data_IF_309887348917
#
_entry.id   IF_309887348917
#
_cell.length_a   1.000
_cell.length_b   1.000
_cell.length_c   1.000
_cell.angle_alpha   90.00
_cell.angle_beta   90.00
_cell.angle_gamma   90.00
#
_symmetry.space_group_name_H-M   'P 1'
#
loop_
_entity.id
_entity.type
_entity.pdbx_description
1 polymer ?
#
# COMPACT_ATOMS: atom_id res chain seq x y z
N UNK A 1 5.92 -4.71 -7.94
CA UNK A 1 6.27 -4.26 -6.24
C UNK A 1 7.28 -4.23 -5.62
N UNK A 2 6.98 -3.23 -5.06
CA UNK A 2 8.04 -2.02 -3.87
C UNK A 2 7.76 -2.74 -2.29
N UNK A 3 8.82 -3.43 -1.18
CA UNK A 3 8.21 -3.38 -0.27
C UNK A 3 9.46 -3.15 0.58
N UNK A 4 9.08 -2.81 1.80
CA UNK A 4 10.38 -2.49 2.69
C UNK A 4 9.96 -2.93 4.11
N UNK A 5 10.77 -3.76 4.55
CA UNK A 5 10.13 -4.26 6.30
C UNK A 5 10.94 -3.15 7.15
N UNK A 6 9.99 -2.42 8.06
CA UNK A 6 10.10 -1.52 8.95
C UNK A 6 10.25 -2.28 10.79
N UNK A 7 10.67 -1.38 11.85
CA UNK A 7 10.12 -1.26 12.64
C UNK A 7 9.15 -1.05 13.28
N UNK A 8 8.65 -0.05 12.76
CA UNK A 8 7.31 0.62 13.21
C UNK A 8 6.78 1.30 11.58
N UNK A 9 5.51 1.13 11.57
CA UNK A 9 4.63 2.14 10.89
C UNK A 9 4.45 3.26 10.88
N UNK A 10 5.46 4.56 11.72
CA UNK A 10 4.55 6.27 11.87
C UNK A 10 5.14 7.15 10.25
N UNK A 11 5.06 7.81 10.73
CA UNK A 11 4.86 8.96 9.91
C UNK A 11 6.03 9.49 9.15
N UNK A 12 7.21 8.71 9.67
CA UNK A 12 8.75 8.72 9.32
C UNK A 12 8.71 7.72 8.47
N UNK A 13 8.45 6.31 8.62
CA UNK A 13 8.74 4.85 8.38
C UNK A 13 7.68 5.29 6.81
N UNK A 14 7.00 5.82 6.31
CA UNK A 14 5.93 6.01 5.47
C UNK A 14 7.08 7.08 4.52
N UNK A 15 7.22 8.12 5.31
CA UNK A 15 8.16 9.03 4.21
C UNK A 15 9.12 8.55 4.03
N UNK A 16 9.72 7.56 4.40
CA UNK A 16 11.18 7.20 3.95
C UNK A 16 10.48 5.91 2.42
N UNK A 17 9.51 5.35 2.75
CA UNK A 17 8.77 4.90 1.66
C UNK A 17 8.47 5.00 0.78
N UNK A 18 7.81 7.10 0.58
CA UNK A 18 7.50 7.58 -0.15
C UNK A 18 8.70 7.59 -0.99
N UNK A 19 9.82 8.20 -0.20
CA UNK A 19 10.96 8.76 -1.15
C UNK A 19 11.65 7.10 -1.85
N UNK A 20 11.38 6.32 -1.29
CA UNK A 20 11.73 4.62 -2.20
C UNK A 20 10.94 4.56 -3.17
N UNK A 21 10.02 5.35 -3.43
CA UNK A 21 8.65 5.19 -4.10
C UNK A 21 9.35 6.08 -5.25
N UNK A 22 9.53 7.09 -4.62
CA UNK A 22 9.78 8.71 -5.40
C UNK A 22 11.25 8.41 -6.55
N UNK A 23 11.90 7.62 -6.07
CA UNK A 23 13.17 7.43 -6.36
C UNK A 23 13.13 6.21 -7.66
N UNK A 24 12.12 5.73 -7.53
CA UNK A 24 12.09 4.84 -8.65
C UNK A 24 11.02 4.79 -9.73
N UNK A 25 10.05 6.03 -9.71
CA UNK A 25 9.36 6.41 -10.80
C UNK A 25 10.08 7.53 -11.64
N UNK A 26 10.37 6.73 -12.62
CA UNK A 26 10.67 7.93 -13.72
C UNK A 26 9.94 9.23 -13.54
N UNK A 27 11.41 10.65 -13.96
CA UNK A 27 11.21 11.96 -14.06
C UNK A 27 9.34 11.98 -14.92
N UNK A 28 8.76 13.01 -14.51
CA UNK A 28 7.94 13.49 -15.40
C UNK A 28 6.93 12.97 -15.44
N UNK A 29 6.99 11.77 -14.81
CA UNK A 29 5.53 10.59 -14.20
C UNK A 29 4.68 11.48 -13.17
N UNK A 30 3.44 11.53 -13.42
CA UNK A 30 2.54 11.63 -12.56
C UNK A 30 2.09 10.57 -11.47
N UNK A 31 2.12 10.57 -9.95
CA UNK A 31 1.83 9.47 -9.21
C UNK A 31 0.52 9.42 -8.49
N UNK A 32 -0.03 8.95 -8.78
CA UNK A 32 -1.39 8.45 -7.98
C UNK A 32 -1.10 7.63 -6.85
N UNK A 33 -1.10 7.61 -5.71
CA UNK A 33 -0.94 6.87 -4.36
C UNK A 33 -2.77 6.72 -4.13
N UNK A 34 -3.04 5.26 -3.93
CA UNK A 34 -4.08 4.97 -2.70
C UNK A 34 -3.83 4.43 -1.84
N UNK A 35 -4.44 5.32 -1.02
CA UNK A 35 -3.59 4.74 0.49
C UNK A 35 -4.83 5.01 1.47
N UNK A 36 -5.01 3.65 2.68
CA UNK A 36 -6.11 3.11 3.98
C UNK A 36 -5.82 5.00 4.66
N UNK A 37 -7.45 4.98 5.01
CA UNK A 37 -7.33 6.21 5.74
C UNK A 37 -6.64 5.58 7.16
N UNK A 38 -4.84 6.28 7.19
CA UNK A 38 -4.71 5.97 8.38
C UNK A 38 -4.00 6.99 8.61
N UNK A 39 -3.71 7.49 9.80
CA UNK A 39 -3.78 8.83 10.83
C UNK A 39 -2.48 9.14 10.33
N UNK A 40 -1.29 8.28 10.19
CA UNK A 40 0.15 8.91 10.18
C UNK A 40 0.22 8.72 8.38
N UNK A 41 -0.90 8.43 7.86
CA UNK A 41 -1.09 9.12 6.10
C UNK A 41 -1.34 10.72 5.98
N UNK A 42 -1.87 10.71 7.07
CA UNK A 42 -2.02 12.78 6.81
C UNK A 42 -1.83 13.43 7.84
N UNK A 43 0.00 12.40 8.57
CA UNK A 43 0.43 13.62 9.70
C UNK A 43 1.32 14.86 8.85
N UNK A 44 1.06 15.99 9.52
CA UNK A 44 1.83 17.49 8.93
C UNK A 44 2.83 17.38 8.42
N UNK A 45 3.86 16.14 8.50
CA UNK A 45 5.17 15.81 7.75
C UNK A 45 4.98 15.23 6.44
N UNK A 46 3.99 14.41 6.54
CA UNK A 46 3.94 13.80 4.75
C UNK A 46 3.05 14.85 4.23
N UNK A 47 1.82 15.66 4.83
CA UNK A 47 1.60 16.75 4.12
C UNK A 47 2.73 17.98 3.57
N UNK A 48 3.65 18.24 4.59
CA UNK A 48 4.82 19.20 3.82
C UNK A 48 5.68 18.22 2.75
N UNK A 49 5.65 16.67 2.99
CA UNK A 49 6.85 16.11 1.79
C UNK A 49 5.81 16.04 0.88
N UNK A 50 4.03 15.95 0.68
CA UNK A 50 3.81 16.10 -0.37
C UNK A 50 3.61 17.61 -1.39
N UNK A 51 3.74 18.66 -0.72
CA UNK A 51 3.85 19.83 -1.13
C UNK A 51 5.41 19.78 -1.91
N UNK A 52 6.28 19.42 -1.10
CA UNK A 52 7.47 18.99 -2.16
C UNK A 52 7.35 18.19 -3.40
N UNK A 53 6.34 17.65 -3.70
CA UNK A 53 6.58 17.08 -4.71
C UNK A 53 4.87 16.76 -5.12
N UNK A 54 4.37 17.23 -5.90
CA UNK A 54 3.96 18.32 -6.93
C UNK A 54 3.19 17.30 -7.96
N UNK A 55 4.10 16.62 -8.01
CA UNK A 55 3.78 15.51 -8.95
C UNK A 55 2.94 13.85 -8.20
N UNK A 56 2.68 14.18 -7.27
CA UNK A 56 2.22 13.68 -6.25
C UNK A 56 0.62 13.73 -5.88
N UNK A 57 -0.58 13.10 -6.30
CA UNK A 57 -1.49 12.76 -5.54
C UNK A 57 -1.79 11.50 -4.93
N UNK A 58 -2.72 12.19 -3.69
CA UNK A 58 -2.96 11.08 -2.70
C UNK A 58 -4.43 11.08 -2.63
N UNK A 59 -4.75 9.51 -2.74
CA UNK A 59 -6.25 9.16 -3.02
C UNK A 59 -6.50 8.46 -1.95
N UNK A 60 -7.46 8.94 -0.37
CA UNK A 60 -7.53 8.13 0.62
C UNK A 60 -8.92 7.23 0.45
N UNK A 61 -9.00 6.23 0.86
CA UNK A 61 -9.60 5.03 0.70
C UNK A 61 -11.02 5.88 1.81
N UNK A 62 -12.39 5.19 1.86
CA UNK A 62 -13.47 5.71 2.62
C UNK A 62 -13.01 4.88 3.66
N UNK A 63 -13.37 5.54 4.85
CA UNK A 63 -13.47 4.73 6.16
C UNK A 63 -14.41 3.68 6.07
N UNK A 64 -13.86 2.47 6.58
CA UNK A 64 -14.60 0.80 6.63
C UNK A 64 -14.35 0.37 5.15
N UNK A 65 -13.47 1.07 3.90
CA UNK A 65 -13.39 0.65 2.68
C UNK A 65 -12.17 0.48 2.40
N UNK A 66 -11.18 -0.03 3.11
CA UNK A 66 -10.00 -0.78 3.13
C UNK A 66 -9.67 -1.57 1.76
N UNK A 67 -10.74 -2.25 1.67
CA UNK A 67 -10.83 -3.24 0.21
C UNK A 67 -10.65 -2.63 -1.26
N UNK A 68 -11.33 -1.21 -1.02
CA UNK A 68 -10.34 -0.20 -2.33
C UNK A 68 -9.25 -0.50 -2.88
N UNK A 69 -8.35 -0.53 -1.40
CA UNK A 69 -6.89 -0.65 -1.88
C UNK A 69 -6.69 -2.00 -2.52
N UNK A 70 -6.02 -2.60 -3.91
CA UNK A 70 -5.44 -3.79 -4.27
C UNK A 70 -4.18 -4.13 -3.11
N UNK A 71 -3.55 -3.39 -2.48
CA UNK A 71 -2.73 -3.74 -1.77
C UNK A 71 -2.97 -4.92 -0.97
N UNK A 72 -3.95 -4.58 -0.45
CA UNK A 72 -4.90 -5.95 1.09
C UNK A 72 -4.72 -7.48 0.01
N UNK A 73 -4.67 -7.43 -1.07
CA UNK A 73 -4.80 -8.45 -1.66
C UNK A 73 -3.81 -9.33 -1.94
N UNK A 74 -2.84 -8.21 -2.18
CA UNK A 74 -1.43 -8.75 -2.38
C UNK A 74 -0.88 -9.26 -0.41
N UNK A 75 -1.23 -8.78 0.41
CA UNK A 75 -0.97 -8.79 1.60
C UNK A 75 -1.48 -10.20 1.92
N UNK A 76 -2.92 -10.50 2.03
CA UNK A 76 -3.71 -11.67 1.75
C UNK A 76 -3.26 -12.80 1.29
N UNK A 77 -2.44 -12.48 0.05
CA UNK A 77 -1.42 -13.81 -0.88
C UNK A 77 -0.72 -14.34 0.12
N UNK A 78 0.26 -12.86 0.28
CA UNK A 78 1.31 -13.21 1.07
C UNK A 78 1.36 -13.98 2.13
N UNK A 79 0.23 -13.92 3.57
CA UNK A 79 0.15 -14.17 4.58
C UNK A 79 -0.70 -15.78 4.15
N UNK A 80 -1.44 -16.03 3.40
CA UNK A 80 -1.95 -17.53 3.34
C UNK A 80 -0.91 -18.46 2.75
N UNK A 81 0.11 -18.37 1.57
CA UNK A 81 1.18 -18.68 0.66
C UNK A 81 2.42 -18.82 1.45
N UNK A 82 2.98 -18.05 2.31
CA UNK A 82 3.89 -18.15 2.49
C UNK A 82 4.44 -17.70 4.35
N UNK A 83 3.13 -17.19 5.01
CA UNK A 83 3.27 -16.54 6.36
C UNK A 83 3.16 -17.72 7.44
N UNK A 84 2.03 -18.08 7.03
CA UNK A 84 1.36 -19.02 8.10
C UNK A 84 1.49 -20.48 7.71
N UNK A 85 2.40 -20.91 6.44
CA UNK A 85 3.02 -21.96 6.13
C UNK A 85 4.32 -22.07 6.81
N UNK A 86 5.21 -20.61 6.81
CA UNK A 86 6.64 -21.44 7.19
C UNK A 86 6.51 -21.06 8.92
N UNK A 87 8.14 -21.82 9.12
CA UNK A 87 8.61 -21.46 10.36
C UNK A 87 9.65 -20.74 10.44
N UNK A 88 9.72 -19.81 11.08
CA UNK A 88 10.46 -18.14 11.15
C UNK A 88 11.33 -18.62 12.71
N UNK A 89 12.41 -18.79 12.65
CA UNK A 89 13.63 -18.93 13.96
C UNK A 89 13.87 -17.25 14.19
N UNK A 90 13.25 -16.65 13.69
CA UNK A 90 13.46 -14.88 14.39
C UNK A 90 13.01 -13.53 13.07
N UNK A 91 13.25 -12.42 13.58
CA UNK A 91 12.93 -11.27 12.28
C UNK A 91 13.43 -11.33 11.07
N UNK A 92 15.03 -11.84 11.01
CA UNK A 92 15.56 -11.71 10.00
C UNK A 92 15.61 -13.07 9.01
N UNK A 93 14.75 -13.97 9.55
CA UNK A 93 14.36 -14.91 8.84
C UNK A 93 12.92 -15.00 8.05
N UNK A 94 12.11 -14.61 9.13
CA UNK A 94 10.86 -13.89 8.61
C UNK A 94 11.11 -12.62 7.19
N UNK A 95 11.93 -11.56 7.21
CA UNK A 95 12.24 -10.38 6.27
C UNK A 95 13.11 -10.82 5.36
N UNK A 96 13.68 -12.06 5.43
CA UNK A 96 14.43 -12.60 3.97
C UNK A 96 13.44 -13.42 3.48
N UNK A 97 12.33 -13.86 3.70
CA UNK A 97 11.21 -14.27 3.49
C UNK A 97 10.18 -13.69 2.50
N UNK A 98 9.93 -12.74 3.57
CA UNK A 98 9.06 -11.65 2.44
C UNK A 98 9.96 -11.06 1.57
N UNK A 99 11.37 -10.97 1.43
CA UNK A 99 11.96 -9.96 0.53
C UNK A 99 11.51 -10.78 -0.75
N UNK A 100 12.11 -12.45 -0.93
CA UNK A 100 12.06 -13.86 -1.55
C UNK A 100 10.93 -13.44 -2.05
N UNK A 101 9.39 -13.83 -1.37
CA UNK A 101 8.35 -13.56 -1.77
C UNK A 101 7.85 -12.66 -2.99
N UNK A 102 9.03 -10.95 -2.76
CA UNK A 102 8.42 -9.99 -3.39
C UNK A 102 8.96 -10.11 -5.01
N UNK A 103 10.70 -10.72 -4.45
CA UNK A 103 11.39 -10.92 -5.78
C UNK A 103 10.46 -12.02 -6.79
N UNK A 104 10.31 -13.08 -6.29
CA UNK A 104 9.40 -13.92 -7.14
C UNK A 104 8.20 -13.60 -7.64
N UNK A 105 7.47 -12.78 -6.54
CA UNK A 105 6.10 -11.98 -7.52
C UNK A 105 6.73 -11.47 -8.60
N UNK A 106 7.36 -10.69 -8.41
CA UNK A 106 7.93 -9.43 -9.30
C UNK A 106 8.42 -9.98 -10.97
N UNK A 107 8.95 -11.23 -10.82
CA UNK A 107 9.40 -11.99 -11.85
C UNK A 107 8.24 -12.58 -13.02
N UNK A 108 6.89 -12.37 -12.25
CA UNK A 108 5.50 -12.43 -13.21
C UNK A 108 4.53 -11.70 -13.05
N UNK A 109 5.08 -10.32 -12.05
CA UNK A 109 4.06 -9.21 -11.71
C UNK A 109 3.59 -8.67 -13.34
N UNK A 110 2.26 -8.64 -13.08
CA UNK A 110 1.07 -7.50 -13.77
C UNK A 110 0.61 -6.40 -13.74
N UNK A 111 0.05 -5.76 -13.89
CA UNK A 111 -0.49 -4.33 -13.57
C UNK A 111 -2.14 -4.81 -13.42
N UNK A 112 -2.33 -4.25 -11.63
CA UNK A 112 -3.49 -4.83 -11.08
C UNK A 112 -4.73 -4.18 -12.51
N UNK A 113 -5.58 -5.87 -12.28
CA UNK A 113 -6.87 -4.99 -13.44
C UNK A 113 -8.14 -5.65 -12.34
N UNK A 114 -8.95 -4.44 -12.42
CA UNK A 114 -10.39 -4.30 -11.65
C UNK A 114 -11.09 -5.08 -12.29
N UNK A 115 -11.63 -6.23 -11.82
CA UNK A 115 -12.78 -7.03 -12.49
C UNK A 115 -14.44 -6.71 -12.31
N UNK A 116 -14.60 -6.00 -11.63
CA UNK A 116 -15.77 -5.60 -11.24
C UNK A 116 -15.88 -4.35 -12.03
N UNK A 117 -16.71 -4.04 -12.52
CA UNK A 117 -17.20 -2.33 -13.48
C UNK A 117 -17.49 -1.27 -12.60
N UNK A 118 -16.85 -0.33 -12.02
CA UNK A 118 -16.93 0.76 -11.81
C UNK A 118 -18.24 1.18 -10.99
N UNK A 119 -19.16 1.02 -11.52
CA UNK A 119 -20.98 1.18 -11.25
C UNK A 119 -21.10 -0.12 -9.68
N UNK A 120 -20.62 -1.33 -9.85
CA UNK A 120 -20.79 -2.29 -8.96
C UNK A 120 -19.93 -1.95 -7.79
N UNK A 121 -19.01 -1.08 -8.05
CA UNK A 121 -18.00 -0.74 -6.49
C UNK A 121 -18.97 0.79 -5.82
N UNK A 122 -19.25 1.34 -6.66
CA UNK A 122 -19.69 2.82 -6.24
C UNK A 122 -21.10 1.99 -5.60
N UNK A 123 -22.06 1.19 -5.96
CA UNK A 123 -23.34 0.77 -5.52
C UNK A 123 -22.82 0.09 -3.98
N UNK A 124 -21.95 -0.69 -4.04
CA UNK A 124 -21.29 -1.37 -2.77
C UNK A 124 -21.09 -0.24 -1.88
N UNK A 125 -19.97 0.86 -1.97
CA UNK A 125 -19.72 1.89 -1.67
C UNK A 125 -21.03 2.85 -1.01
N UNK A 126 -22.13 2.93 -1.76
CA UNK A 126 -23.54 3.67 -0.68
C UNK A 126 -23.97 2.68 0.42
N UNK A 127 -23.33 1.43 0.27
CA UNK A 127 -24.39 0.74 1.42
C UNK A 127 -23.03 0.52 2.94
N UNK A 128 -21.90 1.47 2.76
CA UNK A 128 -21.37 1.70 4.31
C UNK A 128 -21.94 2.64 4.75
N UNK A 129 -21.61 2.76 6.11
CA UNK A 129 -22.38 3.41 7.06
C UNK A 129 -22.13 4.72 7.14
N UNK A 130 -21.99 5.90 7.49
CA UNK A 130 -21.63 7.03 7.48
C UNK A 130 -20.19 7.58 8.76
N UNK A 131 -19.62 8.10 7.79
CA UNK A 131 -17.97 8.19 8.80
C UNK A 131 -18.57 8.74 10.14
N UNK A 132 -18.54 7.97 11.19
CA UNK A 132 -18.49 8.89 12.18
C UNK A 132 -17.88 10.41 12.46
N UNK A 133 -18.87 11.24 13.21
CA UNK A 133 -18.47 12.62 12.97
C UNK A 133 -16.85 12.52 14.20
#
# INVERSE_FOLDING_TARGET
VLGRCMQRHRNGEFIRFLNTVEAAVPAGKTVHAILNNYAAHKHPKVRAWLARHPRWTFHFTPTSASWLNAVEGFFSALSRRRLRRGTFTGIVDLQAAIKRYIAAHNQRARPFQWTKPADAILSALKRLPAPSV
#
